data_IF_512330046428
#
_entry.id   IF_512330046428
#
_cell.length_a   1.000
_cell.length_b   1.000
_cell.length_c   1.000
_cell.angle_alpha   90.00
_cell.angle_beta   90.00
_cell.angle_gamma   90.00
#
_symmetry.space_group_name_H-M   'P 1'
#
loop_
_entity.id
_entity.type
_entity.pdbx_description
1 polymer ?
#
# COMPACT_ATOMS: atom_id res chain seq x y z
N UNK A 1 -5.13 -30.77 0.81
CA UNK A 1 -4.18 -29.81 1.50
C UNK A 1 -3.45 -29.15 1.23
N UNK A 2 -2.34 -29.94 0.22
CA UNK A 2 -0.91 -29.35 -0.87
C UNK A 2 -1.75 -27.65 -1.27
N UNK A 3 -2.84 -27.72 -1.89
CA UNK A 3 -3.63 -26.79 -3.03
C UNK A 3 -4.23 -25.53 -2.52
N UNK A 4 -4.62 -26.02 -1.10
CA UNK A 4 -5.14 -25.03 0.24
C UNK A 4 -3.77 -24.28 0.52
N UNK A 5 -2.41 -24.92 1.00
CA UNK A 5 -1.43 -24.58 0.88
C UNK A 5 -1.09 -23.10 0.42
N UNK A 6 -0.79 -23.85 -0.87
CA UNK A 6 -0.14 -22.89 -2.25
C UNK A 6 -0.97 -21.88 -2.14
N UNK A 7 -2.38 -21.86 -2.59
CA UNK A 7 -3.47 -20.82 -2.28
C UNK A 7 -2.93 -19.59 -1.31
N UNK A 8 -2.57 -19.92 -0.25
CA UNK A 8 -2.05 -19.52 0.83
C UNK A 8 -1.04 -18.59 1.02
N UNK A 9 0.59 -19.57 0.36
CA UNK A 9 1.71 -18.88 0.30
C UNK A 9 2.10 -18.35 -1.10
N UNK A 10 2.11 -18.94 -2.10
CA UNK A 10 2.25 -17.89 -2.97
C UNK A 10 2.29 -16.66 -3.67
N UNK A 11 1.00 -15.90 -2.95
CA UNK A 11 0.80 -14.80 -2.73
C UNK A 11 1.52 -14.13 -1.90
N UNK A 12 2.26 -14.56 -1.13
CA UNK A 12 3.67 -13.88 -0.41
C UNK A 12 4.71 -13.57 -1.36
N UNK A 13 4.83 -14.10 -2.50
CA UNK A 13 5.76 -13.61 -3.28
C UNK A 13 5.71 -11.84 -3.67
N UNK A 14 4.00 -11.80 -3.53
CA UNK A 14 3.77 -10.21 -4.17
C UNK A 14 4.66 -9.49 -3.07
N UNK A 15 3.98 -9.65 -1.51
CA UNK A 15 4.93 -9.29 -0.29
C UNK A 15 6.19 -8.60 -0.53
N UNK A 16 6.95 -9.81 -0.77
CA UNK A 16 8.69 -9.86 -1.55
C UNK A 16 8.97 -9.33 -2.28
N UNK A 17 8.11 -9.20 -3.28
CA UNK A 17 8.03 -8.65 -4.49
C UNK A 17 8.17 -6.40 -4.45
N UNK A 18 7.19 -6.61 -3.52
CA UNK A 18 6.77 -5.20 -3.49
C UNK A 18 8.11 -4.18 -2.50
N UNK A 19 8.46 -5.44 -1.58
CA UNK A 19 9.05 -4.65 -0.22
C UNK A 19 10.29 -4.66 -1.18
N UNK A 20 11.13 -5.41 -1.87
CA UNK A 20 12.33 -5.59 -2.74
C UNK A 20 12.53 -4.57 -3.89
N UNK A 21 11.19 -4.28 -4.69
CA UNK A 21 11.24 -2.87 -5.16
C UNK A 21 10.80 -1.72 -4.42
N UNK A 22 10.31 -1.30 -3.59
CA UNK A 22 10.26 -0.30 -2.77
C UNK A 22 11.38 -0.09 -1.81
N UNK A 23 12.18 -0.83 -1.85
CA UNK A 23 13.37 -0.69 -0.75
C UNK A 23 14.49 -0.13 -1.60
N UNK A 24 14.56 -1.40 -3.06
CA UNK A 24 15.71 -0.98 -4.41
C UNK A 24 15.53 0.98 -4.34
N UNK A 25 14.29 0.88 -4.65
CA UNK A 25 14.07 2.18 -5.16
C UNK A 25 13.86 3.34 -4.68
N UNK A 26 14.12 3.05 -2.82
CA UNK A 26 14.43 4.27 -2.46
C UNK A 26 15.64 4.24 -2.29
N UNK A 27 16.65 3.55 -1.94
CA UNK A 27 17.56 3.38 -1.82
C UNK A 27 18.20 4.00 -2.81
N UNK A 28 18.16 3.81 -4.42
CA UNK A 28 18.53 4.47 -5.46
C UNK A 28 18.27 6.02 -5.32
N UNK A 29 16.64 6.47 -5.19
CA UNK A 29 16.61 8.33 -4.78
C UNK A 29 17.44 8.38 -3.02
N UNK A 30 17.54 8.24 -2.56
CA UNK A 30 18.27 8.14 -2.04
C UNK A 30 20.26 8.74 -2.32
N UNK A 31 20.34 7.76 -2.54
CA UNK A 31 21.64 7.71 -3.13
C UNK A 31 22.49 8.69 -4.29
N UNK A 32 20.92 9.09 -5.27
CA UNK A 32 21.46 9.86 -6.69
C UNK A 32 21.03 11.22 -6.64
N UNK A 33 19.55 11.23 -5.90
CA UNK A 33 19.05 13.03 -6.10
C UNK A 33 19.36 13.22 -4.51
N UNK A 34 19.81 14.73 -3.99
CA UNK A 34 19.90 15.37 -3.00
C UNK A 34 18.69 15.36 -2.49
N UNK A 35 18.24 15.44 -0.97
CA UNK A 35 17.17 15.80 -0.45
C UNK A 35 16.87 17.18 -0.92
N UNK A 36 15.31 17.12 -0.88
CA UNK A 36 14.76 18.22 -1.37
C UNK A 36 14.98 18.66 -2.98
N UNK A 37 15.32 17.88 -3.20
CA UNK A 37 15.97 18.38 -4.82
C UNK A 37 15.01 17.54 -5.54
N UNK A 38 15.24 17.77 -7.15
CA UNK A 38 14.29 17.51 -8.21
C UNK A 38 15.19 16.44 -9.28
N UNK A 39 15.67 15.41 -9.04
CA UNK A 39 16.49 14.18 -9.98
C UNK A 39 16.69 14.67 -11.11
N UNK A 40 14.79 14.45 -11.42
CA UNK A 40 14.53 13.91 -13.34
C UNK A 40 13.21 14.57 -13.04
N UNK A 41 12.91 15.08 -14.38
CA UNK A 41 11.59 15.39 -14.87
C UNK A 41 10.99 14.62 -16.39
N UNK A 42 9.73 14.25 -16.46
CA UNK A 42 8.96 13.81 -17.42
C UNK A 42 7.64 14.38 -17.87
N UNK A 43 7.70 14.33 -19.41
CA UNK A 43 6.55 14.82 -20.10
C UNK A 43 6.04 16.43 -19.53
N UNK A 44 7.35 17.03 -20.06
CA UNK A 44 7.10 18.66 -19.48
C UNK A 44 6.39 19.51 -18.02
N UNK A 45 7.36 18.73 -17.15
CA UNK A 45 6.78 18.75 -15.81
C UNK A 45 5.50 17.73 -15.32
N UNK A 46 4.78 16.97 -16.18
CA UNK A 46 4.06 16.10 -15.53
C UNK A 46 4.69 15.44 -14.23
N UNK A 47 5.51 14.43 -14.70
CA UNK A 47 5.98 13.46 -13.31
C UNK A 47 7.34 13.97 -13.11
N UNK A 48 7.46 14.03 -11.95
CA UNK A 48 8.89 14.04 -11.08
C UNK A 48 9.17 13.19 -10.46
N UNK A 49 10.87 12.63 -10.05
CA UNK A 49 11.37 12.31 -9.40
C UNK A 49 12.31 13.48 -8.07
N UNK A 50 11.08 13.31 -7.09
CA UNK A 50 12.39 14.25 -6.03
C UNK A 50 12.82 12.73 -5.02
N UNK A 51 13.44 14.00 -4.01
CA UNK A 51 13.60 13.21 -2.66
C UNK A 51 12.66 13.70 -1.57
N UNK A 52 12.18 13.26 -0.91
CA UNK A 52 11.04 14.31 0.40
C UNK A 52 11.04 12.89 1.42
N UNK A 53 11.36 13.49 2.29
CA UNK A 53 11.32 12.84 3.92
C UNK A 53 9.95 13.20 4.26
N UNK A 54 8.99 11.77 4.79
CA UNK A 54 8.02 12.08 5.42
C UNK A 54 8.06 11.93 6.64
N UNK A 55 8.07 12.73 7.80
CA UNK A 55 8.06 12.61 9.21
C UNK A 55 6.35 12.19 9.37
N UNK A 56 5.29 12.57 8.38
CA UNK A 56 3.54 12.16 8.90
C UNK A 56 3.12 10.88 7.97
N UNK A 57 1.99 11.04 7.57
CA UNK A 57 1.66 9.76 6.48
C UNK A 57 0.97 10.10 5.55
N UNK A 58 -0.21 9.83 4.49
CA UNK A 58 -0.66 10.69 3.79
C UNK A 58 -0.53 12.04 3.91
N UNK A 59 -0.32 12.93 2.84
CA UNK A 59 -0.62 14.41 3.38
C UNK A 59 0.72 15.31 4.22
N UNK A 60 1.23 14.60 4.31
CA UNK A 60 2.19 14.75 5.75
C UNK A 60 1.58 14.88 6.97
N UNK A 61 0.20 14.50 6.97
CA UNK A 61 -0.52 14.49 8.26
C UNK A 61 0.18 13.87 9.56
N UNK A 62 0.55 14.28 10.85
CA UNK A 62 0.62 14.11 11.50
C UNK A 62 2.24 14.49 12.09
N UNK A 63 2.74 15.20 10.89
CA UNK A 63 4.26 15.95 10.64
C UNK A 63 4.70 16.45 11.47
N UNK A 64 3.93 17.35 12.52
CA UNK A 64 4.51 18.14 13.39
C UNK A 64 4.04 17.62 14.99
N UNK A 65 4.05 16.19 14.68
CA UNK A 65 3.45 15.38 16.06
C UNK A 65 4.70 15.35 16.92
N UNK A 66 4.61 15.17 18.19
CA UNK A 66 5.96 14.45 18.92
C UNK A 66 6.04 13.51 18.57
N UNK A 67 7.66 12.96 18.61
CA UNK A 67 8.10 12.11 17.57
C UNK A 67 7.62 10.67 18.44
N UNK A 68 7.54 10.76 19.85
CA UNK A 68 7.03 9.37 20.85
C UNK A 68 5.53 9.32 19.86
N UNK A 69 4.37 10.58 19.48
CA UNK A 69 3.59 9.94 19.17
C UNK A 69 3.60 9.49 17.43
N UNK A 70 4.48 9.75 17.03
CA UNK A 70 4.86 9.55 15.82
C UNK A 70 5.21 8.38 15.56
N UNK A 71 5.83 7.63 16.24
CA UNK A 71 6.48 6.58 16.42
C UNK A 71 5.43 5.60 17.11
N UNK A 72 4.78 5.79 17.76
CA UNK A 72 3.59 5.00 18.35
C UNK A 72 2.30 4.97 16.97
N UNK A 73 2.27 6.17 16.70
CA UNK A 73 1.03 5.91 15.55
C UNK A 73 1.18 5.44 13.87
N UNK A 74 2.56 5.82 13.66
CA UNK A 74 3.38 5.98 12.61
C UNK A 74 4.02 3.92 11.72
N UNK A 75 4.56 3.72 13.42
CA UNK A 75 5.29 2.47 13.46
C UNK A 75 4.55 1.79 14.05
N UNK A 76 4.28 1.79 15.34
CA UNK A 76 3.28 0.47 16.44
C UNK A 76 2.51 0.00 15.80
N UNK A 77 1.44 1.17 15.52
CA UNK A 77 0.38 0.54 15.06
C UNK A 77 0.12 -0.23 14.18
N UNK A 78 0.89 0.26 12.66
CA UNK A 78 1.01 -0.23 11.61
C UNK A 78 1.13 -1.32 11.50
N UNK A 79 2.15 -1.93 12.37
CA UNK A 79 2.58 -3.45 12.53
C UNK A 79 1.48 -4.60 13.38
N UNK A 80 1.04 -3.73 13.89
CA UNK A 80 -0.12 -4.33 14.75
C UNK A 80 -1.02 -4.76 14.02
N UNK A 81 -1.74 -3.70 13.26
CA UNK A 81 -2.73 -3.82 12.27
C UNK A 81 -2.57 -4.73 10.87
N UNK A 82 -0.78 -5.07 10.78
CA UNK A 82 -0.03 -5.74 9.40
C UNK A 82 -0.61 -7.32 9.86
N UNK A 83 -0.05 -7.43 11.51
CA UNK A 83 -0.23 -8.43 12.18
C UNK A 83 -1.64 -9.39 12.20
N UNK A 84 -2.51 -8.17 12.99
CA UNK A 84 -4.09 -8.75 12.69
C UNK A 84 -4.29 -8.94 11.30
N UNK A 85 -3.98 -8.54 10.35
CA UNK A 85 -4.49 -8.43 9.21
C UNK A 85 -3.79 -9.85 8.29
N UNK A 86 -2.26 -9.94 8.21
CA UNK A 86 -1.72 -11.52 8.28
C UNK A 86 -2.61 -12.85 9.32
N UNK A 87 -2.87 -12.81 10.42
CA UNK A 87 -3.55 -13.63 11.58
C UNK A 87 -5.26 -13.91 10.14
N UNK A 88 -5.77 -12.66 10.27
CA UNK A 88 -7.05 -13.43 9.48
C UNK A 88 -6.72 -14.06 7.99
N UNK A 89 -5.74 -13.35 7.17
CA UNK A 89 -5.57 -13.75 6.15
C UNK A 89 -4.83 -15.63 5.57
N UNK A 90 -3.93 -15.73 7.09
CA UNK A 90 -3.99 -17.07 7.03
C UNK A 90 -5.07 -18.11 7.84
N UNK A 91 -6.40 -17.74 8.87
CA UNK A 91 -7.26 -18.33 8.89
C UNK A 91 -8.66 -18.25 8.36
N UNK A 92 -8.29 -17.38 7.62
CA UNK A 92 -9.97 -17.31 6.79
C UNK A 92 -9.37 -18.39 5.45
N UNK A 93 -10.32 -19.09 5.30
CA UNK A 93 -10.27 -20.02 4.19
C UNK A 93 -11.12 -19.86 2.82
N UNK A 94 -11.86 -18.54 2.93
CA UNK A 94 -13.14 -18.52 1.68
C UNK A 94 -12.74 -17.29 0.93
N UNK A 95 -11.17 -16.37 1.71
CA UNK A 95 -10.43 -15.46 0.55
C UNK A 95 -10.66 -16.42 -0.76
N UNK A 96 -10.85 -15.28 -2.08
CA UNK A 96 -10.54 -15.64 -3.68
C UNK A 96 -9.45 -15.65 -3.63
N UNK A 97 -8.65 -16.02 -4.81
CA UNK A 97 -7.75 -15.79 -5.37
C UNK A 97 -7.20 -14.44 -5.45
N UNK A 98 -8.21 -13.69 -6.05
CA UNK A 98 -7.83 -12.10 -5.94
C UNK A 98 -7.59 -11.36 -4.54
N UNK A 99 -8.46 -11.51 -3.92
CA UNK A 99 -8.72 -11.15 -2.47
C UNK A 99 -6.70 -11.52 -1.60
N UNK A 100 -6.52 -12.51 -2.12
CA UNK A 100 -4.94 -13.01 -1.11
C UNK A 100 -4.23 -12.34 -1.80
N UNK A 101 -4.25 -12.10 -3.42
CA UNK A 101 -3.05 -11.53 -3.69
C UNK A 101 -3.37 -10.06 -3.37
N UNK A 102 -4.38 -9.27 -3.51
CA UNK A 102 -4.68 -8.17 -2.89
C UNK A 102 -4.35 -7.86 -1.54
N UNK A 103 -4.56 -8.43 -0.83
CA UNK A 103 -4.11 -8.39 0.68
C UNK A 103 -2.54 -8.40 0.70
N UNK A 104 -1.53 -9.40 -0.17
CA UNK A 104 -0.17 -9.53 -0.25
C UNK A 104 0.42 -8.03 -0.37
N UNK A 105 -0.24 -7.86 -1.04
CA UNK A 105 0.26 -6.28 -2.07
C UNK A 105 -0.36 -4.89 -1.03
N UNK A 106 -0.93 -5.01 -0.30
CA UNK A 106 -0.63 -4.15 0.64
C UNK A 106 -0.28 -4.33 1.87
N UNK A 107 -0.21 -5.88 2.59
CA UNK A 107 0.76 -5.95 3.40
C UNK A 107 2.27 -5.81 2.34
N UNK A 108 3.01 -6.21 1.35
CA UNK A 108 4.54 -5.66 1.25
C UNK A 108 4.30 -4.31 1.37
N UNK A 109 3.47 -3.50 0.95
CA UNK A 109 3.57 -1.74 0.56
C UNK A 109 3.66 -1.37 2.42
N UNK A 110 2.43 -1.87 3.34
CA UNK A 110 3.00 -1.25 4.86
C UNK A 110 4.09 -1.88 4.82
N UNK A 111 4.74 -3.10 4.86
CA UNK A 111 6.19 -3.49 5.48
C UNK A 111 7.07 -2.28 4.78
N UNK A 112 7.09 -2.18 3.53
CA UNK A 112 8.03 -0.90 2.71
C UNK A 112 7.69 -0.01 3.37
N UNK A 113 6.78 0.74 3.91
CA UNK A 113 6.68 1.69 4.67
C UNK A 113 7.49 1.63 6.26
N UNK A 114 6.58 0.53 6.43
CA UNK A 114 7.46 0.56 8.16
C UNK A 114 8.97 0.88 8.26
N UNK A 115 9.61 -0.56 6.99
CA UNK A 115 10.91 0.03 7.07
C UNK A 115 11.60 0.75 7.28
N UNK A 116 11.46 1.97 6.30
CA UNK A 116 11.74 3.22 6.27
C UNK A 116 11.43 3.60 8.09
N UNK A 117 10.96 3.78 8.74
CA UNK A 117 9.85 4.18 9.61
C UNK A 117 11.11 3.79 11.18
N UNK A 118 11.64 2.54 10.98
CA UNK A 118 12.46 2.07 11.59
C UNK A 118 14.36 2.82 11.50
N UNK A 119 14.60 2.23 9.81
CA UNK A 119 15.88 2.64 9.58
C UNK A 119 16.19 3.90 8.76
N UNK A 120 15.02 4.70 8.83
CA UNK A 120 15.29 6.09 8.59
C UNK A 120 14.92 7.09 9.18
N UNK A 121 15.55 7.74 10.42
CA UNK A 121 14.91 8.52 11.14
C UNK A 121 14.28 9.48 10.87
N UNK A 122 14.61 10.19 9.59
CA UNK A 122 13.90 11.28 9.00
C UNK A 122 12.22 11.14 8.06
N UNK A 123 12.43 9.73 8.74
CA UNK A 123 10.95 9.37 8.02
C UNK A 123 11.11 8.80 6.20
N UNK A 124 10.09 8.27 5.93
CA UNK A 124 9.55 7.49 4.46
C UNK A 124 10.27 8.56 3.41
N UNK A 125 10.84 8.14 2.57
CA UNK A 125 11.42 8.29 1.33
C UNK A 125 10.29 8.38 0.16
N UNK A 126 9.87 9.42 0.03
CA UNK A 126 8.70 9.84 -0.94
C UNK A 126 9.12 10.55 -2.24
N UNK A 127 9.33 10.31 -3.24
CA UNK A 127 9.87 10.36 -4.59
C UNK A 127 9.10 10.76 -6.06
N UNK A 128 8.07 10.06 -5.87
CA UNK A 128 7.07 10.04 -7.16
C UNK A 128 5.76 11.49 -7.04
N UNK A 129 6.21 12.44 -7.51
CA UNK A 129 5.43 13.60 -7.91
C UNK A 129 4.97 13.87 -8.51
N UNK A 130 3.60 13.89 -8.90
CA UNK A 130 2.81 13.78 -10.57
C UNK A 130 2.11 15.20 -10.40
N UNK A 131 2.13 16.31 -11.25
CA UNK A 131 1.29 17.47 -11.64
C UNK A 131 -0.41 16.90 -11.55
N UNK A 132 -1.12 18.18 -10.69
CA UNK A 132 -2.36 17.48 -10.63
C UNK A 132 -3.63 18.79 -10.76
N UNK A 133 -2.43 20.11 -11.07
CA UNK A 133 -3.49 20.90 -11.73
C UNK A 133 -4.58 21.99 -11.11
N UNK A 134 -4.15 21.61 -10.09
CA UNK A 134 -4.99 22.75 -9.23
C UNK A 134 -6.33 22.16 -8.70
N UNK A 135 -6.66 20.43 -9.15
CA UNK A 135 -8.11 20.26 -8.86
C UNK A 135 -7.75 19.82 -7.43
N UNK A 136 -8.86 19.91 -6.80
CA UNK A 136 -8.59 19.82 -5.34
C UNK A 136 -8.21 21.04 -4.20
N UNK A 137 -7.57 22.05 -4.70
CA UNK A 137 -6.87 23.11 -4.67
C UNK A 137 -5.45 22.82 -4.60
N UNK A 138 -5.03 21.18 -5.31
CA UNK A 138 -3.57 20.44 -5.50
C UNK A 138 -2.70 20.93 -6.52
N UNK A 139 -2.04 21.54 -6.90
CA UNK A 139 -0.73 21.78 -7.49
C UNK A 139 -0.20 20.64 -8.19
N UNK A 140 -0.09 19.87 -7.15
CA UNK A 140 0.49 18.04 -6.99
C UNK A 140 -0.04 17.59 -6.26
N UNK A 141 -0.35 16.48 -6.98
CA UNK A 141 -0.48 15.50 -5.57
C UNK A 141 0.75 15.10 -4.88
N UNK A 142 -0.11 14.62 -3.36
CA UNK A 142 1.21 14.19 -2.31
C UNK A 142 2.15 13.42 -3.15
N UNK A 143 3.45 13.54 -2.36
CA UNK A 143 4.61 12.97 -3.35
C UNK A 143 4.43 11.27 -2.79
N UNK A 144 4.37 10.10 -3.28
CA UNK A 144 4.07 9.14 -2.78
C UNK A 144 5.87 8.29 -3.36
N UNK A 145 5.13 6.81 -2.95
CA UNK A 145 6.14 5.95 -3.28
C UNK A 145 5.76 4.28 -4.04
N UNK A 146 6.63 3.43 -4.14
CA UNK A 146 6.49 2.46 -4.94
C UNK A 146 5.24 1.35 -3.49
N UNK A 147 5.82 1.40 -1.74
CA UNK A 147 5.25 0.99 -1.37
C UNK A 147 3.11 1.24 -1.41
N UNK A 148 3.50 2.44 -1.59
CA UNK A 148 2.24 3.39 -1.26
C UNK A 148 1.43 2.96 -2.89
N UNK A 149 2.03 3.26 -3.59
CA UNK A 149 1.59 2.42 -5.29
C UNK A 149 0.29 1.01 -4.97
N UNK A 150 1.39 0.19 -3.93
CA UNK A 150 0.73 -1.31 -3.30
C UNK A 150 -0.57 -1.09 -2.54
N UNK A 151 0.04 -0.41 -2.26
CA UNK A 151 -1.40 -0.41 -0.78
C UNK A 151 -2.50 0.13 -1.45
N UNK A 152 -2.40 1.26 -2.34
CA UNK A 152 -3.70 1.60 -2.99
C UNK A 152 -4.20 0.77 -4.22
N UNK A 153 -3.32 0.65 -5.18
CA UNK A 153 -3.85 -0.07 -6.24
C UNK A 153 -4.37 -1.76 -5.57
N UNK A 154 -3.88 -2.14 -4.87
CA UNK A 154 -4.30 -3.69 -4.22
C UNK A 154 -5.68 -3.24 -3.27
N UNK A 155 -5.38 -2.37 -2.33
CA UNK A 155 -6.84 -1.60 -1.58
C UNK A 155 -7.95 -1.31 -2.18
N UNK A 156 -7.61 -0.83 -3.82
CA UNK A 156 -8.79 -0.78 -4.44
C UNK A 156 -9.63 -2.07 -4.88
N UNK A 157 -8.40 -2.96 -5.44
CA UNK A 157 -8.78 -4.30 -6.44
C UNK A 157 -9.14 -5.02 -4.88
N UNK A 158 -9.20 -4.84 -3.34
CA UNK A 158 -9.85 -5.67 -2.42
C UNK A 158 -11.12 -5.53 -2.55
N UNK A 159 -11.54 -4.35 -2.45
CA UNK A 159 -12.77 -3.65 -1.87
C UNK A 159 -13.63 -4.06 -3.26
N UNK A 160 -12.98 -3.72 -4.68
CA UNK A 160 -14.19 -4.15 -5.62
C UNK A 160 -14.14 -5.85 -5.56
N UNK A 161 -13.04 -6.78 -5.36
CA UNK A 161 -13.30 -8.39 -5.27
C UNK A 161 -14.62 -8.52 -4.18
N UNK A 162 -14.90 -7.48 -2.58
CA UNK A 162 -15.43 -7.74 -1.76
C UNK A 162 -16.85 -7.99 -2.33
N UNK A 163 -17.19 -6.03 -3.35
CA UNK A 163 -18.51 -5.84 -4.04
C UNK A 163 -18.60 -6.78 -4.72
N UNK A 164 -17.90 -7.51 -5.42
CA UNK A 164 -18.33 -8.54 -6.53
C UNK A 164 -18.55 -10.27 -5.97
N UNK A 165 -18.25 -10.22 -5.01
CA UNK A 165 -18.53 -11.38 -3.79
C UNK A 165 -19.03 -10.97 -3.09
N UNK A 166 -20.13 -9.87 -3.05
CA UNK A 166 -21.34 -10.23 -2.14
C UNK A 166 -22.59 -9.79 -3.33
N UNK A 167 -22.53 -9.41 -4.12
CA UNK A 167 -23.67 -9.72 -5.52
C UNK A 167 -23.68 -10.86 -5.92
N UNK A 168 -22.28 -11.50 -5.97
CA UNK A 168 -22.58 -12.56 -6.66
C UNK A 168 -23.60 -14.10 -5.88
N UNK A 169 -22.62 -13.88 -4.14
CA UNK A 169 -23.51 -13.87 -3.56
C UNK A 169 -25.30 -14.02 -3.07
N UNK A 170 -25.86 -12.72 -3.24
CA UNK A 170 -26.90 -12.47 -3.54
C UNK A 170 -28.01 -12.86 -4.79
N UNK A 171 -27.11 -12.83 -5.68
CA UNK A 171 -28.04 -13.41 -6.96
C UNK A 171 -28.03 -14.88 -6.80
N UNK A 172 -27.59 -15.69 -5.94
CA UNK A 172 -27.58 -17.40 -6.08
C UNK A 172 -28.76 -17.33 -5.12
N UNK A 173 -28.69 -16.67 -4.10
CA UNK A 173 -29.95 -16.56 -2.99
C UNK A 173 -31.52 -16.45 -3.84
N UNK A 174 -31.23 -15.48 -4.82
CA UNK A 174 -32.67 -14.84 -5.51
C UNK A 174 -32.63 -16.13 -6.66
N UNK A 175 -32.20 -16.92 -7.24
CA UNK A 175 -32.18 -17.86 -7.83
C UNK A 175 -32.96 -18.99 -7.44
N UNK A 176 -32.05 -19.42 -5.96
CA UNK A 176 -32.70 -20.62 -5.26
C UNK A 176 -33.93 -20.05 -4.63
N UNK A 177 -34.62 -19.18 -4.52
CA UNK A 177 -35.81 -18.59 -3.84
C UNK A 177 -36.86 -18.64 -5.04
N UNK A 178 -36.28 -18.87 -6.18
CA UNK A 178 -37.35 -18.74 -7.73
C UNK A 178 -37.70 -20.22 -7.99
N UNK A 179 -36.21 -21.18 -7.59
CA UNK A 179 -36.51 -22.99 -7.96
C UNK A 179 -37.17 -23.64 -6.76
N UNK A 180 -37.39 -23.10 -5.56
CA UNK A 180 -38.12 -23.51 -4.82
C UNK A 180 -39.90 -23.19 -5.00
N UNK A 181 -40.27 -22.24 -5.66
CA UNK A 181 -41.65 -21.62 -5.96
C UNK A 181 -42.23 -22.24 -7.32
#
# INVERSE_FOLDING_TARGET
>A
MEKQMKSKLLPLVLTVVVIVLDQITKVLVCRFIPMNTIGTQFFGDFLRIIHVRNPGVAFSFGARWPDSMRRLAFSVIPIVVLGIVLGVYFRNNDFTKLQRWAICGVVGGGFGNIIDRIFRPAGVVDFIDVKFYGLFGLERWPTFNVADSAVVVCGILLVISFIISIIKENRQKENTEQEEK
#
